data_IF_520452525990
#
_entry.id   IF_520452525990
#
_cell.length_a   1.000
_cell.length_b   1.000
_cell.length_c   1.000
_cell.angle_alpha   90.00
_cell.angle_beta   90.00
_cell.angle_gamma   90.00
#
_symmetry.space_group_name_H-M   'P 1'
#
loop_
_entity.id
_entity.type
_entity.pdbx_description
1 polymer ?
#
# COMPACT_ATOMS: atom_id res chain seq x y z
N UNK A 1 -19.54 -43.08 13.10
CA UNK A 1 -20.06 -41.83 12.75
C UNK A 1 -19.91 -41.15 12.26
N UNK A 2 -20.34 -40.89 11.14
CA UNK A 2 -19.61 -40.24 9.79
C UNK A 2 -20.07 -38.42 10.02
N UNK A 3 -19.44 -37.73 10.52
CA UNK A 3 -19.20 -36.22 10.66
C UNK A 3 -19.75 -35.82 9.25
N UNK A 4 -21.08 -34.95 9.26
CA UNK A 4 -21.40 -34.27 8.24
C UNK A 4 -20.51 -33.08 8.11
N UNK A 5 -19.27 -33.06 7.37
CA UNK A 5 -18.66 -31.59 7.11
C UNK A 5 -19.92 -30.36 6.26
N UNK A 6 -20.12 -29.82 7.37
CA UNK A 6 -20.60 -28.64 7.20
C UNK A 6 -19.88 -28.20 5.87
N UNK A 7 -20.39 -27.41 4.74
CA UNK A 7 -20.19 -26.91 3.49
C UNK A 7 -19.59 -25.39 4.04
N UNK A 8 -17.96 -25.23 4.75
CA UNK A 8 -17.85 -24.32 4.92
C UNK A 8 -17.84 -23.66 3.78
N UNK A 9 -17.78 -22.77 3.43
CA UNK A 9 -17.20 -21.80 1.97
C UNK A 9 -16.10 -22.02 1.79
N UNK A 10 -15.59 -22.87 0.48
CA UNK A 10 -14.88 -23.19 -0.50
C UNK A 10 -13.19 -22.38 -0.34
N UNK A 11 -12.42 -23.31 0.47
CA UNK A 11 -11.45 -21.88 0.51
C UNK A 11 -10.75 -21.19 -0.71
N UNK A 12 -11.01 -21.17 -1.84
CA UNK A 12 -11.11 -20.28 -2.67
C UNK A 12 -11.97 -19.10 -2.55
N UNK A 13 -13.22 -19.16 -1.95
CA UNK A 13 -13.69 -17.86 -1.86
C UNK A 13 -13.77 -17.10 -0.65
N UNK A 14 -12.88 -17.75 0.27
CA UNK A 14 -12.54 -16.96 1.73
C UNK A 14 -11.46 -16.24 1.01
N UNK A 15 -10.61 -16.67 0.01
CA UNK A 15 -8.92 -16.10 -0.14
C UNK A 15 -9.15 -14.87 -1.69
N UNK A 16 -10.47 -15.40 -2.23
CA UNK A 16 -11.44 -14.12 -2.80
C UNK A 16 -11.97 -12.98 -2.23
N UNK A 17 -13.03 -13.41 -1.09
CA UNK A 17 -13.23 -12.44 -0.52
C UNK A 17 -12.00 -11.32 0.51
N UNK A 18 -11.46 -11.70 0.97
CA UNK A 18 -10.85 -11.33 2.59
C UNK A 18 -9.54 -10.91 1.62
N UNK A 19 -9.12 -11.87 0.63
CA UNK A 19 -7.60 -11.64 0.07
C UNK A 19 -7.77 -10.67 -1.00
N UNK A 20 -8.63 -10.31 -1.71
CA UNK A 20 -8.73 -9.32 -3.03
C UNK A 20 -9.93 -8.33 -2.67
N UNK A 21 -11.29 -8.92 -2.83
CA UNK A 21 -12.33 -8.44 -2.14
C UNK A 21 -12.50 -7.02 -1.23
N UNK A 22 -12.15 -7.61 0.15
CA UNK A 22 -12.31 -6.52 0.92
C UNK A 22 -10.87 -5.77 0.71
N UNK A 23 -9.42 -5.72 0.54
CA UNK A 23 -8.79 -4.66 -0.04
C UNK A 23 -9.20 -3.95 -0.63
N UNK A 24 -9.85 -4.13 -1.98
CA UNK A 24 -10.62 -3.27 -3.09
C UNK A 24 -11.81 -2.26 -2.30
N UNK A 25 -12.12 -2.92 -1.59
CA UNK A 25 -12.68 -1.85 -0.64
C UNK A 25 -12.24 -1.19 0.38
N UNK A 26 -11.54 -1.65 0.65
CA UNK A 26 -10.80 -0.79 2.03
C UNK A 26 -10.14 0.47 0.95
N UNK A 27 -9.51 0.44 -0.44
CA UNK A 27 -9.26 1.09 -0.94
C UNK A 27 -10.00 1.80 -1.33
N UNK A 28 -11.48 1.82 -2.05
CA UNK A 28 -12.00 2.56 -2.26
C UNK A 28 -13.03 3.23 -1.35
N UNK A 29 -13.09 2.81 0.02
CA UNK A 29 -13.62 3.36 1.14
C UNK A 29 -12.67 4.27 2.31
N UNK A 30 -11.70 4.05 2.21
CA UNK A 30 -10.65 4.41 3.08
C UNK A 30 -10.12 5.82 2.70
N UNK A 31 -10.53 6.48 2.45
CA UNK A 31 -9.93 7.45 1.81
C UNK A 31 -8.92 8.45 2.59
N UNK A 32 -8.96 8.31 3.59
CA UNK A 32 -8.39 9.28 4.70
C UNK A 32 -7.01 8.47 4.77
N UNK A 33 -6.65 7.31 4.50
CA UNK A 33 -5.03 6.96 4.57
C UNK A 33 -4.85 6.67 3.29
N UNK A 34 -5.24 7.64 2.22
CA UNK A 34 -4.82 7.26 0.64
C UNK A 34 -4.95 9.13 0.74
N UNK A 35 -5.72 9.70 0.70
CA UNK A 35 -5.74 11.65 0.52
C UNK A 35 -4.97 12.33 0.96
N UNK A 36 -3.75 11.66 1.75
CA UNK A 36 -2.47 12.49 2.13
C UNK A 36 -2.90 13.87 2.91
N UNK A 37 -3.65 13.81 3.64
CA UNK A 37 -4.45 14.83 5.24
C UNK A 37 -3.54 14.18 5.93
N UNK A 38 -3.11 13.54 6.36
CA UNK A 38 -1.76 12.97 7.61
C UNK A 38 -0.70 13.43 6.87
N UNK A 39 -0.43 14.82 7.47
CA UNK A 39 1.04 15.22 6.97
C UNK A 39 2.30 14.54 7.55
N UNK A 40 2.86 14.09 6.68
CA UNK A 40 4.12 13.85 7.12
C UNK A 40 4.90 12.29 6.31
N UNK A 41 6.01 12.39 6.07
CA UNK A 41 6.84 11.50 5.04
C UNK A 41 6.56 10.09 5.53
N UNK A 42 6.05 9.73 6.77
CA UNK A 42 5.73 8.35 6.98
C UNK A 42 4.56 7.90 6.72
N UNK A 43 3.79 8.65 6.49
CA UNK A 43 2.40 8.04 6.02
C UNK A 43 2.39 7.91 4.09
N UNK A 44 3.48 8.76 3.91
CA UNK A 44 3.52 8.50 2.27
C UNK A 44 4.51 7.35 1.96
N UNK A 45 5.24 6.80 2.63
CA UNK A 45 5.82 5.26 2.96
C UNK A 45 4.74 4.16 3.25
N UNK A 46 3.96 4.58 4.17
CA UNK A 46 3.28 3.58 4.78
C UNK A 46 2.12 3.36 3.87
N UNK A 47 1.43 4.61 2.85
CA UNK A 47 0.40 4.71 1.51
C UNK A 47 1.42 3.49 0.83
N UNK A 48 2.32 3.76 0.32
CA UNK A 48 3.40 3.66 -1.02
C UNK A 48 3.23 1.94 -0.65
N UNK A 49 3.81 1.37 0.54
CA UNK A 49 3.99 0.17 1.09
C UNK A 49 3.09 -0.81 1.13
N UNK A 50 2.09 -0.44 1.62
CA UNK A 50 0.72 -0.24 1.65
C UNK A 50 0.17 -0.81 0.51
N UNK A 51 0.23 0.16 -0.16
CA UNK A 51 -0.80 0.09 -1.84
C UNK A 51 0.29 -1.52 -2.05
N UNK A 52 2.00 -1.50 -2.72
CA UNK A 52 2.60 -2.11 -3.48
C UNK A 52 2.31 -3.54 -2.59
N UNK A 53 1.93 -3.57 -1.49
CA UNK A 53 2.05 -4.87 -0.70
C UNK A 53 0.49 -5.86 -1.02
N UNK A 54 -0.26 -4.78 -0.88
CA UNK A 54 -1.68 -5.22 -1.16
C UNK A 54 -1.96 -5.55 -2.65
N UNK A 55 -1.27 -5.00 -3.75
CA UNK A 55 -1.36 -5.30 -5.07
C UNK A 55 -0.87 -7.09 -4.72
N UNK A 56 0.60 -6.73 -4.86
CA UNK A 56 1.00 -8.27 -4.34
C UNK A 56 0.64 -9.10 -3.91
N UNK A 57 -0.14 -9.07 -2.69
CA UNK A 57 -0.76 -10.06 -2.11
C UNK A 57 -2.16 -10.92 -2.97
N UNK A 58 -2.50 -9.67 -3.73
CA UNK A 58 -4.02 -9.66 -4.57
C UNK A 58 -3.25 -10.86 -5.34
N UNK A 59 -2.17 -10.70 -6.34
CA UNK A 59 -2.08 -11.55 -7.35
C UNK A 59 -1.53 -12.63 -6.81
N UNK A 60 -0.71 -12.79 -5.52
CA UNK A 60 -0.47 -14.04 -5.10
C UNK A 60 -1.59 -14.80 -4.38
N UNK A 61 -2.43 -14.68 -4.07
CA UNK A 61 -3.99 -14.96 -3.99
C UNK A 61 -4.65 -15.32 -5.19
N UNK A 62 -5.05 -14.56 -6.28
CA UNK A 62 -5.12 -14.77 -7.63
C UNK A 62 -4.37 -15.97 -7.96
N UNK A 63 -3.26 -15.99 -8.24
CA UNK A 63 -2.52 -17.26 -8.44
C UNK A 63 -2.55 -18.38 -7.91
N UNK A 64 -2.72 -17.94 -6.70
CA UNK A 64 -2.97 -19.33 -5.25
C UNK A 64 -4.25 -20.35 -5.78
N UNK A 65 -5.42 -19.60 -6.39
CA UNK A 65 -6.58 -20.19 -6.95
C UNK A 65 -6.40 -20.69 -8.21
N UNK A 66 -6.02 -20.02 -8.90
CA UNK A 66 -5.71 -20.13 -10.53
C UNK A 66 -4.54 -21.53 -10.64
N UNK A 67 -3.88 -21.45 -10.25
CA UNK A 67 -2.48 -22.26 -10.05
C UNK A 67 -2.73 -23.26 -9.13
N UNK A 68 -3.68 -24.12 -8.40
CA UNK A 68 -4.27 -24.79 -8.09
C UNK A 68 -2.93 -25.28 -6.64
N UNK A 69 -2.08 -24.04 -6.44
CA UNK A 69 -1.91 -24.11 -5.21
C UNK A 69 -0.45 -25.20 -5.53
N UNK A 70 0.15 -25.10 -6.10
CA UNK A 70 1.17 -26.22 -6.61
C UNK A 70 3.13 -26.03 -6.96
N UNK A 71 2.64 -24.13 -6.07
CA UNK A 71 3.96 -23.37 -6.40
C UNK A 71 4.43 -22.66 -4.99
N UNK A 72 5.76 -23.36 -4.78
CA UNK A 72 6.27 -22.66 -3.55
C UNK A 72 6.41 -21.26 -3.61
N UNK A 73 6.59 -20.37 -4.53
CA UNK A 73 6.81 -19.07 -5.21
C UNK A 73 5.73 -18.44 -4.25
N UNK A 74 4.32 -18.88 -5.18
CA UNK A 74 2.71 -18.45 -4.71
C UNK A 74 2.78 -18.79 -3.03
N UNK A 75 3.71 -19.88 -1.94
CA UNK A 75 3.58 -19.93 -1.17
C UNK A 75 4.04 -18.80 -0.37
N UNK A 76 5.64 -18.90 -0.99
CA UNK A 76 6.62 -17.65 0.08
C UNK A 76 5.66 -16.07 -0.30
N UNK A 77 4.77 -16.11 -1.42
CA UNK A 77 4.44 -14.40 -1.86
C UNK A 77 2.96 -14.29 -0.72
N UNK A 78 2.13 -15.03 -0.46
CA UNK A 78 1.32 -15.25 0.74
C UNK A 78 2.07 -15.66 1.61
N UNK A 79 3.41 -15.83 2.32
CA UNK A 79 3.65 -15.43 3.60
C UNK A 79 4.21 -14.21 3.42
N UNK A 80 4.82 -13.20 2.54
CA UNK A 80 4.99 -12.39 2.29
C UNK A 80 4.15 -11.46 3.07
N UNK A 81 2.68 -11.40 2.50
CA UNK A 81 1.76 -10.86 2.26
C UNK A 81 1.28 -10.77 3.57
N UNK A 82 1.04 -12.19 4.46
CA UNK A 82 0.73 -12.59 5.71
C UNK A 82 1.88 -11.91 6.83
N UNK A 83 3.09 -11.37 6.29
CA UNK A 83 4.13 -10.99 7.32
C UNK A 83 3.83 -9.23 7.15
N UNK A 84 3.34 -8.57 6.13
CA UNK A 84 3.23 -7.25 5.72
C UNK A 84 1.57 -7.20 6.44
N UNK A 85 0.84 -7.52 5.97
CA UNK A 85 -0.20 -7.78 6.77
C UNK A 85 -0.74 -7.36 8.57
N UNK A 86 0.04 -8.10 9.05
CA UNK A 86 0.23 -8.56 10.46
C UNK A 86 0.87 -6.93 10.87
N UNK A 87 1.78 -6.72 9.96
CA UNK A 87 3.13 -5.37 10.81
C UNK A 87 2.39 -4.25 10.42
N UNK A 88 1.53 -4.34 9.08
CA UNK A 88 1.11 -3.26 9.11
C UNK A 88 -0.38 -2.83 9.73
N UNK A 89 -0.80 -3.85 9.89
CA UNK A 89 -2.31 -4.07 11.22
C UNK A 89 -2.06 -3.48 12.20
N UNK A 90 -0.45 -4.07 12.79
CA UNK A 90 -0.09 -3.82 14.33
C UNK A 90 0.42 -2.46 14.33
N UNK A 91 1.08 -1.90 12.84
CA UNK A 91 1.28 -0.61 13.05
C UNK A 91 -0.07 0.19 13.19
N UNK A 92 -0.84 0.14 12.58
CA UNK A 92 -1.88 1.07 12.24
C UNK A 92 -2.63 0.44 13.96
N UNK A 93 -2.74 -0.27 14.56
CA UNK A 93 -3.65 -0.65 15.52
C UNK A 93 -3.01 0.25 16.99
N UNK A 94 -1.50 0.33 16.54
CA UNK A 94 -0.85 1.27 17.71
C UNK A 94 -1.40 3.05 17.36
N UNK A 95 -1.31 3.42 16.17
CA UNK A 95 -1.52 4.76 15.97
C UNK A 95 -3.08 4.44 16.03
N UNK A 96 -4.12 3.65 15.68
CA UNK A 96 -5.58 4.19 16.01
C UNK A 96 -5.88 3.80 17.79
N UNK A 97 -5.37 2.99 18.35
CA UNK A 97 -5.30 2.92 19.79
C UNK A 97 -4.93 4.25 20.32
N UNK A 98 -3.63 4.82 19.88
CA UNK A 98 -3.29 5.96 20.74
C UNK A 98 -4.23 7.29 20.04
N UNK A 99 -4.95 7.51 19.36
CA UNK A 99 -5.97 8.47 18.94
C UNK A 99 -7.11 7.97 19.21
N UNK A 100 -7.74 6.80 19.46
CA UNK A 100 -9.19 6.73 20.39
C UNK A 100 -9.26 6.74 21.62
N UNK A 101 -7.88 7.15 22.69
CA UNK A 101 -8.33 7.35 24.10
C UNK A 101 -8.52 9.03 23.81
N UNK A 102 -8.58 9.65 22.29
CA UNK A 102 -8.89 11.17 22.66
C UNK A 102 -10.15 11.40 22.00
N UNK A 103 -10.74 10.74 21.10
CA UNK A 103 -12.13 10.68 20.48
C UNK A 103 -12.97 9.86 20.62
N UNK A 104 -14.54 10.66 21.34
CA UNK A 104 -15.64 9.87 21.79
C UNK A 104 -16.60 9.56 20.63
N UNK A 105 -16.13 9.74 19.52
CA UNK A 105 -16.82 9.53 18.16
C UNK A 105 -16.95 7.85 17.78
N UNK A 106 -18.52 7.54 17.69
CA UNK A 106 -18.85 6.20 16.89
C UNK A 106 -17.98 6.70 15.19
N UNK A 107 -18.05 7.41 15.16
CA UNK A 107 -17.56 7.46 13.70
C UNK A 107 -16.33 7.09 13.61
N UNK A 108 -15.58 7.50 14.43
CA UNK A 108 -14.34 7.34 14.36
C UNK A 108 -13.52 5.50 14.99
N UNK A 109 -14.21 5.17 15.55
CA UNK A 109 -14.73 3.55 16.02
C UNK A 109 -14.95 2.73 14.56
N UNK A 110 -16.17 3.27 13.90
CA UNK A 110 -16.07 2.53 12.59
C UNK A 110 -14.75 2.84 11.28
N UNK A 111 -13.62 3.67 11.73
CA UNK A 111 -12.74 3.84 10.82
C UNK A 111 -11.84 2.89 11.81
N UNK A 112 -11.37 3.29 12.58
CA UNK A 112 -11.10 1.91 13.81
C UNK A 112 -10.63 0.86 13.10
N UNK A 113 -12.09 0.34 13.25
CA UNK A 113 -12.27 -1.30 13.06
C UNK A 113 -11.97 -1.69 11.31
N UNK A 114 -11.83 -0.87 10.46
CA UNK A 114 -11.48 -0.79 9.35
C UNK A 114 -10.16 -0.86 8.70
N UNK A 115 -9.55 0.28 9.82
CA UNK A 115 -7.42 0.14 9.76
C UNK A 115 -7.30 -1.50 10.11
N UNK A 116 -8.24 -2.28 11.34
CA UNK A 116 -7.65 -3.54 11.65
C UNK A 116 -7.91 -4.69 10.59
N UNK A 117 -8.59 -4.08 9.49
CA UNK A 117 -9.20 -5.21 8.68
C UNK A 117 -7.64 -5.89 8.08
N UNK A 118 -6.29 -5.16 7.85
CA UNK A 118 -5.36 -5.81 7.21
C UNK A 118 -5.02 -7.10 8.43
N UNK A 119 -5.28 -6.73 9.90
CA UNK A 119 -5.11 -8.63 10.91
C UNK A 119 -5.98 -8.99 10.74
N UNK A 120 -7.44 -8.91 9.85
CA UNK A 120 -8.46 -10.32 9.70
C UNK A 120 -7.56 -10.92 8.46
N UNK A 121 -7.04 -10.31 7.31
CA UNK A 121 -6.24 -10.75 5.88
C UNK A 121 -4.91 -11.57 6.20
N UNK A 122 -4.30 -11.01 7.19
CA UNK A 122 -2.73 -12.39 7.90
C UNK A 122 -2.95 -13.58 7.90
N UNK A 123 -3.74 -13.88 8.57
CA UNK A 123 -4.25 -15.45 8.97
C UNK A 123 -4.77 -15.98 8.43
N UNK A 124 -5.61 -15.44 7.20
CA UNK A 124 -6.06 -15.84 5.80
C UNK A 124 -4.70 -16.50 4.96
N UNK A 125 -4.09 -15.49 4.67
CA UNK A 125 -3.01 -15.70 3.83
C UNK A 125 -1.62 -16.37 4.15
N UNK A 126 -1.52 -16.58 5.90
CA UNK A 126 -0.81 -17.39 6.26
C UNK A 126 -1.39 -18.83 6.51
N UNK A 127 -2.89 -19.18 6.64
CA UNK A 127 -3.44 -20.44 6.03
C UNK A 127 -2.97 -21.02 4.67
N UNK A 128 -3.42 -20.19 3.95
CA UNK A 128 -3.29 -20.92 2.28
C UNK A 128 -1.63 -20.97 1.76
N UNK A 129 -1.08 -20.29 2.70
CA UNK A 129 0.92 -20.30 2.37
C UNK A 129 0.92 -21.77 3.11
N UNK A 130 0.57 -21.99 4.08
CA UNK A 130 0.70 -23.16 4.81
C UNK A 130 0.24 -24.79 4.07
N UNK A 131 -1.19 -23.97 3.39
CA UNK A 131 -1.59 -25.30 2.61
C UNK A 131 -0.86 -25.28 1.51
N UNK A 132 -0.63 -24.44 0.41
CA UNK A 132 0.25 -24.39 -0.67
C UNK A 132 1.76 -25.06 -0.71
N UNK A 133 2.45 -24.51 0.82
CA UNK A 133 3.25 -25.10 0.82
C UNK A 133 3.49 -26.73 1.17
N UNK A 134 2.32 -27.15 1.72
CA UNK A 134 2.04 -28.75 2.25
C UNK A 134 2.06 -29.18 0.11
N UNK A 135 0.82 -28.83 0.01
CA UNK A 135 1.05 -29.10 -1.53
C UNK A 135 2.26 -29.34 -2.40
N UNK A 136 3.05 -28.27 -2.34
CA UNK A 136 4.28 -28.54 -3.08
C UNK A 136 5.23 -29.31 -2.77
N UNK A 137 5.08 -29.36 -1.16
CA UNK A 137 6.18 -30.55 -0.50
C UNK A 137 6.06 -31.80 -1.29
N UNK A 138 4.52 -31.94 -1.04
CA UNK A 138 4.15 -33.44 -1.94
C UNK A 138 4.21 -33.51 -2.86
N UNK A 139 5.25 -32.87 -3.81
CA UNK A 139 5.55 -32.57 -5.00
C UNK A 139 6.55 -32.64 -5.33
N UNK A 140 7.68 -32.85 -4.62
CA UNK A 140 8.98 -32.15 -4.42
C UNK A 140 9.77 -30.67 -4.31
N UNK A 141 8.68 -29.90 -4.44
CA UNK A 141 8.74 -28.70 -4.60
C UNK A 141 9.46 -27.89 -3.86
N UNK A 142 10.28 -27.91 -3.12
CA UNK A 142 10.82 -27.23 -1.75
C UNK A 142 11.58 -25.73 -1.85
N UNK A 143 12.41 -25.66 -2.90
CA UNK A 143 13.31 -24.39 -3.32
C UNK A 143 12.31 -23.40 -3.67
N UNK A 144 12.50 -21.95 -3.11
CA UNK A 144 12.32 -21.04 -3.85
C UNK A 144 11.07 -20.08 -2.59
N UNK A 145 10.64 -20.99 -1.52
CA UNK A 145 9.71 -20.02 -0.86
C UNK A 145 9.98 -18.90 -0.36
N UNK A 146 11.65 -19.51 0.41
CA UNK A 146 12.22 -18.44 1.42
C UNK A 146 12.75 -17.33 0.21
N UNK A 147 12.84 -17.57 -0.66
CA UNK A 147 13.28 -16.41 -1.89
C UNK A 147 12.26 -15.45 -2.43
N UNK A 148 10.64 -16.36 -2.47
CA UNK A 148 9.88 -15.75 -2.91
C UNK A 148 9.71 -14.66 -2.01
N UNK A 149 9.60 -14.90 -0.44
CA UNK A 149 8.76 -14.56 0.52
C UNK A 149 9.78 -13.16 1.19
N UNK A 150 11.25 -13.71 0.48
CA UNK A 150 12.40 -12.66 0.74
C UNK A 150 12.09 -11.27 -0.60
N UNK A 151 11.97 -12.04 -1.66
CA UNK A 151 11.94 -11.01 -2.72
C UNK A 151 10.56 -9.88 -2.60
N UNK A 152 9.38 -10.60 -2.05
CA UNK A 152 7.89 -9.85 -1.16
C UNK A 152 8.27 -8.98 -0.63
N UNK A 153 9.21 -8.96 0.45
CA UNK A 153 9.70 -7.61 1.38
C UNK A 153 10.37 -7.05 0.80
N UNK A 154 11.35 -7.24 0.19
CA UNK A 154 12.54 -6.38 -0.72
C UNK A 154 11.78 -5.33 -1.47
N UNK A 155 10.59 -6.03 -2.49
CA UNK A 155 9.67 -4.98 -3.07
C UNK A 155 8.61 -4.40 -2.64
N UNK A 156 8.80 -4.42 -1.66
CA UNK A 156 7.53 -3.89 -0.53
C UNK A 156 8.09 -2.73 -0.02
N UNK A 157 9.63 -2.79 0.87
CA UNK A 157 10.54 -1.96 0.81
C UNK A 157 11.03 -0.74 -0.25
N UNK A 158 11.73 -1.88 -1.20
CA UNK A 158 12.23 -0.34 -2.15
C UNK A 158 11.65 -0.05 -3.00
N UNK A 159 10.50 -0.29 -3.46
CA UNK A 159 9.26 0.63 -4.08
C UNK A 159 8.66 2.32 -3.79
N UNK A 160 8.51 2.08 -2.04
CA UNK A 160 8.45 3.18 -1.23
C UNK A 160 9.68 4.11 -1.00
N UNK A 161 11.15 3.33 -1.20
CA UNK A 161 12.12 4.04 -0.97
C UNK A 161 12.80 4.59 -2.23
N UNK A 162 12.42 4.06 -3.32
CA UNK A 162 12.45 4.57 -4.74
C UNK A 162 11.10 6.09 -4.86
N UNK A 163 10.39 5.52 -4.91
CA UNK A 163 9.18 6.95 -4.84
C UNK A 163 9.91 8.21 -3.79
N UNK A 164 10.48 8.10 -2.86
CA UNK A 164 10.75 8.92 -1.79
C UNK A 164 11.99 9.63 -2.16
N UNK A 165 13.34 8.93 -3.39
CA UNK A 165 13.67 8.87 -3.75
C UNK A 165 13.28 9.57 -4.87
N UNK A 166 13.06 9.57 -5.65
CA UNK A 166 12.38 10.05 -7.32
C UNK A 166 11.98 11.42 -6.41
N UNK A 167 11.11 11.41 -5.48
CA UNK A 167 10.30 12.72 -4.95
C UNK A 167 11.52 13.71 -4.47
N UNK A 168 12.53 13.55 -4.04
CA UNK A 168 13.69 14.38 -3.53
C UNK A 168 14.43 14.82 -4.67
N UNK A 169 14.95 13.80 -5.34
CA UNK A 169 15.46 14.15 -6.56
C UNK A 169 14.61 14.89 -7.69
N UNK A 170 13.59 14.83 -8.10
CA UNK A 170 12.25 15.48 -8.76
C UNK A 170 12.77 16.86 -7.87
N UNK A 171 12.31 17.04 -6.82
CA UNK A 171 12.08 18.06 -6.25
C UNK A 171 13.72 18.72 -6.34
N UNK A 172 14.89 18.44 -5.92
CA UNK A 172 15.71 19.16 -5.99
C UNK A 172 15.96 20.03 -7.92
N UNK A 173 16.25 19.02 -8.55
CA UNK A 173 15.93 19.16 -10.09
C UNK A 173 14.97 20.71 -10.69
N UNK A 174 14.14 20.83 -10.05
CA UNK A 174 12.85 21.49 -9.92
C UNK A 174 13.94 22.74 -9.63
N UNK A 175 14.27 22.77 -7.98
CA UNK A 175 14.42 23.73 -7.75
C UNK A 175 16.06 24.43 -8.14
N UNK A 176 16.73 23.64 -8.44
CA UNK A 176 18.03 24.21 -9.59
C UNK A 176 17.84 24.60 -10.98
N UNK A 177 16.03 24.45 -11.60
CA UNK A 177 15.97 24.91 -12.73
C UNK A 177 15.76 23.92 -13.92
N UNK A 178 16.08 22.72 -13.71
CA UNK A 178 15.71 21.33 -14.51
C UNK A 178 14.64 20.82 -14.05
N UNK A 179 13.66 21.06 -14.61
CA UNK A 179 12.20 21.80 -14.29
C UNK A 179 11.57 20.50 -15.27
N UNK A 180 12.03 19.97 -16.28
CA UNK A 180 11.58 19.13 -17.41
C UNK A 180 12.07 17.72 -16.65
N UNK A 181 13.73 17.93 -16.22
CA UNK A 181 14.39 16.67 -15.46
C UNK A 181 13.51 16.15 -14.13
N UNK A 182 13.17 17.13 -13.59
CA UNK A 182 12.36 16.47 -12.65
C UNK A 182 10.66 16.13 -12.47
N UNK A 183 10.49 16.66 -13.74
CA UNK A 183 8.90 16.60 -13.73
C UNK A 183 9.02 15.32 -14.67
N UNK A 184 9.91 14.91 -15.46
CA UNK A 184 10.12 13.06 -15.46
C UNK A 184 10.21 12.15 -15.15
N UNK A 185 11.38 12.54 -13.95
CA UNK A 185 11.29 11.61 -12.57
C UNK A 185 10.45 11.34 -12.32
N UNK A 186 9.70 12.81 -11.55
CA UNK A 186 8.48 12.40 -10.84
C UNK A 186 7.23 11.55 -11.68
N UNK A 187 6.68 12.00 -13.07
CA UNK A 187 6.04 11.20 -13.96
C UNK A 187 6.05 9.70 -13.62
N UNK A 188 6.66 9.02 -13.77
CA UNK A 188 7.76 7.70 -13.63
C UNK A 188 7.11 6.86 -12.67
N UNK A 189 6.32 7.36 -11.80
CA UNK A 189 6.72 6.97 -10.22
C UNK A 189 4.97 8.13 -9.92
N UNK A 190 4.29 8.99 -10.73
CA UNK A 190 3.11 9.13 -10.59
C UNK A 190 2.20 8.58 -9.97
N UNK A 191 1.76 7.32 -10.24
CA UNK A 191 0.80 6.46 -9.41
C UNK A 191 1.17 6.09 -7.88
N UNK A 192 2.46 7.05 -7.69
CA UNK A 192 2.74 6.45 -6.08
C UNK A 192 3.60 7.82 -5.69
N UNK A 193 3.95 9.02 -6.03
CA UNK A 193 4.37 10.27 -5.49
C UNK A 193 3.22 10.97 -5.40
N UNK A 194 2.74 11.38 -4.13
CA UNK A 194 1.77 12.01 -3.79
C UNK A 194 2.30 13.49 -4.41
N UNK A 195 1.43 13.86 -5.68
CA UNK A 195 1.53 14.92 -6.03
C UNK A 195 1.51 16.57 -5.31
N UNK A 196 0.52 15.99 -4.17
CA UNK A 196 0.48 17.35 -3.08
C UNK A 196 1.45 17.96 -2.52
N UNK A 197 2.35 17.02 -2.23
CA UNK A 197 3.99 17.09 -2.13
C UNK A 197 4.16 18.31 -2.69
N UNK A 198 3.99 18.91 -3.68
CA UNK A 198 4.27 20.01 -4.93
C UNK A 198 3.83 20.91 -4.19
N UNK A 199 2.28 21.39 -3.98
CA UNK A 199 1.11 21.99 -3.40
C UNK A 199 1.82 22.49 -2.34
N UNK A 200 2.54 21.56 -1.23
CA UNK A 200 2.82 21.84 0.53
C UNK A 200 4.43 22.67 -0.11
N UNK A 201 5.39 21.88 -0.79
CA UNK A 201 6.37 22.58 -0.97
C UNK A 201 6.43 24.29 -1.46
N UNK A 202 5.44 24.23 -2.97
CA UNK A 202 5.21 25.52 -3.10
C UNK A 202 4.48 26.92 -2.26
N UNK A 203 3.79 26.32 -1.08
CA UNK A 203 3.02 27.25 0.07
C UNK A 203 4.25 27.41 0.69
N UNK A 204 5.05 26.62 1.04
CA UNK A 204 6.72 27.12 2.22
C UNK A 204 7.73 27.65 1.54
N UNK A 205 7.44 27.73 -0.03
CA UNK A 205 8.92 28.45 -0.74
C UNK A 205 8.60 29.76 -0.87
N UNK A 206 9.77 30.65 -0.42
CA UNK A 206 9.54 32.09 -0.65
C UNK A 206 10.19 32.67 -1.75
N UNK A 207 10.66 31.66 -2.40
CA UNK A 207 11.51 32.27 -4.00
C UNK A 207 10.41 32.13 -5.24
N UNK A 208 10.34 33.13 -5.44
CA UNK A 208 9.02 33.36 -6.74
C UNK A 208 9.29 32.63 -8.10
N UNK A 209 10.77 32.18 -7.86
CA UNK A 209 11.08 31.80 -9.41
C UNK A 209 11.17 30.12 -9.27
N UNK A 210 11.04 29.82 -7.98
CA UNK A 210 10.93 28.59 -7.51
C UNK A 210 9.57 28.16 -7.68
N UNK A 211 8.60 29.06 -6.82
CA UNK A 211 7.16 28.89 -6.78
C UNK A 211 6.76 28.40 -8.36
N UNK A 212 7.07 29.27 -9.48
CA UNK A 212 6.44 29.32 -10.86
C UNK A 212 7.32 28.04 -11.23
N UNK A 213 8.70 27.01 -10.87
CA UNK A 213 9.15 26.06 -11.36
C UNK A 213 7.96 25.03 -10.79
N UNK A 214 7.73 25.21 -9.66
CA UNK A 214 7.22 23.77 -8.97
C UNK A 214 5.35 24.27 -9.46
N UNK A 215 5.05 25.19 -9.78
CA UNK A 215 3.57 25.35 -10.23
C UNK A 215 3.60 24.90 -11.72
N UNK A 216 4.22 25.32 -12.20
CA UNK A 216 4.42 24.47 -13.83
C UNK A 216 4.32 22.94 -13.87
N UNK A 217 5.87 22.09 -12.74
CA UNK A 217 5.73 20.68 -13.13
C UNK A 217 4.49 20.26 -12.18
N UNK A 218 3.74 20.98 -11.06
CA UNK A 218 2.73 20.37 -10.59
C UNK A 218 1.52 20.17 -12.24
N UNK A 219 1.31 21.71 -12.56
CA UNK A 219 0.26 21.17 -13.73
C UNK A 219 1.11 20.46 -15.05
N UNK A 220 2.20 20.35 -15.27
CA UNK A 220 2.51 19.24 -16.28
C UNK A 220 2.27 17.89 -15.88
N UNK A 221 2.46 17.18 -14.31
CA UNK A 221 1.91 16.34 -13.98
C UNK A 221 0.34 15.96 -13.52
N UNK A 222 -0.34 17.06 -13.22
CA UNK A 222 -1.65 16.85 -13.18
C UNK A 222 -2.67 17.46 -13.87
N UNK A 223 -2.46 18.35 -15.05
CA UNK A 223 -3.43 18.90 -15.71
C UNK A 223 -4.13 19.96 -15.04
N UNK A 224 -3.93 20.54 -13.61
CA UNK A 224 -4.35 21.35 -12.46
C UNK A 224 -3.57 22.84 -11.77
N UNK A 225 -3.83 23.47 -11.93
CA UNK A 225 -3.39 24.74 -11.13
C UNK A 225 -3.37 24.33 -9.76
N UNK A 226 -1.92 24.62 -9.19
CA UNK A 226 -1.77 24.75 -7.54
C UNK A 226 -3.15 25.66 -7.10
N UNK A 227 -2.98 26.77 -7.50
CA UNK A 227 -4.03 27.54 -6.89
C UNK A 227 -5.09 27.14 -6.42
N UNK A 228 -5.61 26.30 -7.61
CA UNK A 228 -6.97 25.59 -7.81
C UNK A 228 -7.10 24.53 -6.15
N UNK A 229 -5.98 24.29 -5.65
CA UNK A 229 -5.69 22.71 -4.48
C UNK A 229 -5.50 23.70 -2.96
N UNK A 230 -4.77 24.72 -3.19
CA UNK A 230 -4.20 25.35 -2.15
C UNK A 230 -5.10 26.27 -1.00
N UNK A 231 -6.37 25.78 -1.50
CA UNK A 231 -7.51 26.28 -0.76
C UNK A 231 -7.69 24.73 0.35
N UNK A 232 -7.25 23.83 0.29
CA UNK A 232 -7.59 22.14 0.83
C UNK A 232 -6.21 22.21 1.44
N UNK A 233 -5.29 23.06 2.20
CA UNK A 233 -4.13 23.05 2.75
C UNK A 233 -3.82 24.78 3.29
N UNK A 234 -4.83 25.62 3.39
CA UNK A 234 -4.24 26.57 3.44
C UNK A 234 -5.04 26.81 5.25
N UNK A 235 -5.09 25.50 5.94
CA UNK A 235 -5.55 25.82 7.62
C UNK A 235 -4.36 25.40 8.20
#
# INVERSE_FOLDING_TARGET
MTTKTTPGLSHGATILVFGVALPLVLLRFDPGLFDGRVDGSMTGFLRVGGITAMVLGMVSAVASVLGGGRSSLVSGGLLGGAIFSFTLGTGLFFVVVGLSVFSSSLAMFAFTLLGLAPLAVGPVYLSRSRLVQSRAAALGRHRGRALACNAFVVVCLAVPTAALWALGRGMADIREGRTDDGVEALRRWALVVDSDALVREWIRERDEMVQDRIERAHWSLTGKSVMERRSEFAD
#
